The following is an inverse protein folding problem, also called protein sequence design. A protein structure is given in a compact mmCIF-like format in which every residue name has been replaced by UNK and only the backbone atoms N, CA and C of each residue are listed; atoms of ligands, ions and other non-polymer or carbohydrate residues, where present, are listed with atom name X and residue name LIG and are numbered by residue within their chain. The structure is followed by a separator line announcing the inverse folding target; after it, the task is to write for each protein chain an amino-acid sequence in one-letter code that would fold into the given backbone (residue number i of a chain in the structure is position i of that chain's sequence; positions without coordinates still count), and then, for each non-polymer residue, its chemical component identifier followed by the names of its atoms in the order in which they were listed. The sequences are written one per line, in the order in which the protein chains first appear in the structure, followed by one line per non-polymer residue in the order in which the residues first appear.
data_IF_697804909306
#
_entry.id   IF_697804909306
#
_cell.length_a   1.000
_cell.length_b   1.000
_cell.length_c   1.000
_cell.angle_alpha   90.00
_cell.angle_beta   90.00
_cell.angle_gamma   90.00
#
_symmetry.space_group_name_H-M   'P 1'
#
loop_
_entity.id
_entity.type
_entity.pdbx_description
1 polymer ?
#
# COMPACT_ATOMS: atom_id res chain seq x y z
N UNK A 1 -29.46 10.22 16.01
CA UNK A 1 -28.11 10.77 16.60
C UNK A 1 -26.94 11.44 15.17
N UNK A 2 -26.38 12.36 15.59
CA UNK A 2 -25.76 13.14 14.41
C UNK A 2 -24.41 12.67 14.63
N UNK A 3 -24.09 11.86 13.70
CA UNK A 3 -22.54 11.68 13.52
C UNK A 3 -21.80 13.56 13.18
N UNK A 4 -21.27 13.95 14.30
CA UNK A 4 -20.41 14.56 13.77
C UNK A 4 -19.23 14.00 13.19
N UNK A 5 -19.20 14.29 11.91
CA UNK A 5 -18.12 14.49 11.27
C UNK A 5 -17.03 14.92 11.69
N UNK A 6 -15.88 13.58 12.13
CA UNK A 6 -14.79 14.39 12.80
C UNK A 6 -13.89 14.36 11.54
N UNK A 7 -14.34 16.03 11.18
CA UNK A 7 -13.00 16.69 10.73
C UNK A 7 -11.50 16.96 11.43
N UNK A 8 -10.82 16.83 10.61
CA UNK A 8 -9.26 16.92 11.52
C UNK A 8 -9.14 18.48 11.17
N UNK A 9 -8.77 18.98 12.08
CA UNK A 9 -8.74 20.50 12.39
C UNK A 9 -7.70 21.30 11.28
N UNK A 10 -7.97 22.43 10.86
CA UNK A 10 -7.07 23.13 10.11
C UNK A 10 -6.98 22.14 7.87
N UNK A 11 -7.48 20.94 8.21
CA UNK A 11 -6.96 20.12 6.99
C UNK A 11 -8.09 20.75 5.75
N UNK A 12 -8.56 21.45 5.70
CA UNK A 12 -9.51 21.96 4.55
C UNK A 12 -9.17 21.86 3.41
N UNK A 13 -7.32 22.17 3.65
CA UNK A 13 -6.87 22.26 2.38
C UNK A 13 -6.04 21.39 1.41
N UNK A 14 -6.41 20.28 2.18
CA UNK A 14 -5.77 18.98 1.74
C UNK A 14 -6.71 18.43 0.71
N UNK A 15 -5.64 18.18 -0.58
CA UNK A 15 -6.76 17.13 -1.81
C UNK A 15 -6.20 15.75 -1.64
N UNK A 16 -7.14 15.21 -2.56
CA UNK A 16 -7.42 13.91 -2.84
C UNK A 16 -5.86 13.58 -3.19
N UNK A 17 -5.55 14.60 -4.26
CA UNK A 17 -4.01 14.72 -4.89
C UNK A 17 -2.90 14.73 -4.24
N UNK A 18 -2.68 15.70 -2.70
CA UNK A 18 -2.02 15.37 -1.85
C UNK A 18 -1.98 14.15 -1.23
N UNK A 19 -3.08 13.42 -0.70
CA UNK A 19 -3.18 12.02 -0.42
C UNK A 19 -2.07 10.91 -1.34
N UNK A 20 -2.81 11.29 -2.31
CA UNK A 20 -2.07 10.74 -3.71
C UNK A 20 -0.58 10.57 -3.74
N UNK A 21 0.18 11.87 -3.85
CA UNK A 21 1.27 11.91 -3.81
C UNK A 21 2.01 12.20 -2.53
N UNK A 22 1.65 12.13 -1.88
CA UNK A 22 2.14 11.65 -0.51
C UNK A 22 2.54 13.06 0.50
N UNK A 23 1.95 14.29 0.34
CA UNK A 23 1.92 15.51 0.08
C UNK A 23 0.81 16.64 1.17
N UNK A 24 0.34 16.09 1.96
CA UNK A 24 -0.86 16.48 2.34
C UNK A 24 -0.40 16.79 3.77
N UNK A 25 0.47 16.78 4.51
CA UNK A 25 1.07 17.62 5.55
C UNK A 25 0.15 17.08 6.55
N UNK A 26 -0.41 15.79 6.60
CA UNK A 26 -1.15 15.09 7.54
C UNK A 26 -0.51 13.77 8.28
N UNK A 27 -0.38 13.64 9.19
CA UNK A 27 0.31 12.68 10.27
C UNK A 27 0.11 12.38 11.18
N UNK A 28 -0.25 11.11 11.85
CA UNK A 28 -0.56 10.64 13.18
C UNK A 28 -0.06 11.49 14.44
N UNK A 29 -0.12 11.62 15.46
CA UNK A 29 -0.12 12.61 16.67
C UNK A 29 1.19 11.55 17.19
N UNK A 30 2.45 11.92 17.65
CA UNK A 30 3.30 11.50 18.36
C UNK A 30 2.91 10.21 19.67
N UNK A 31 3.68 9.66 19.34
CA UNK A 31 2.76 8.27 20.67
C UNK A 31 1.66 7.44 20.41
N UNK A 32 0.64 8.01 19.08
CA UNK A 32 -0.51 7.20 19.03
C UNK A 32 0.17 6.20 17.64
N UNK A 33 -1.02 4.84 17.68
CA UNK A 33 -0.81 3.78 16.83
C UNK A 33 -1.80 4.35 16.04
N UNK A 34 -1.65 3.89 14.81
CA UNK A 34 -2.86 3.82 14.17
C UNK A 34 -3.76 2.88 14.21
N UNK A 35 -5.45 2.79 13.72
CA UNK A 35 -6.48 2.11 13.91
C UNK A 35 -6.67 1.97 15.80
N UNK A 36 -7.73 1.30 16.22
CA UNK A 36 -8.39 1.13 17.74
C UNK A 36 -7.42 -0.12 18.16
N UNK A 37 -7.36 0.12 19.52
CA UNK A 37 -6.45 -1.17 20.13
C UNK A 37 -6.60 -2.74 20.39
N UNK A 38 -8.24 -2.67 19.60
CA UNK A 38 -9.02 -3.95 19.36
C UNK A 38 -9.68 -3.05 17.83
N UNK A 39 -9.47 -3.91 17.46
CA UNK A 39 -10.40 -3.97 16.04
C UNK A 39 -12.09 -4.78 16.26
N UNK A 40 -12.63 -3.53 15.30
CA UNK A 40 -13.74 -2.99 15.77
C UNK A 40 -14.34 -3.19 14.15
N UNK A 41 -14.02 -2.09 13.34
CA UNK A 41 -14.29 -2.52 12.13
C UNK A 41 -13.93 -1.23 11.47
N UNK A 42 -13.57 -1.26 9.84
CA UNK A 42 -12.82 -0.15 9.67
C UNK A 42 -13.02 1.22 9.88
N UNK A 43 -14.61 2.01 9.91
CA UNK A 43 -14.87 3.09 9.78
C UNK A 43 -14.47 3.28 11.83
N UNK A 44 -14.64 2.28 12.33
CA UNK A 44 -14.14 2.45 14.14
C UNK A 44 -12.78 2.83 14.03
N UNK A 45 -12.09 2.24 13.29
CA UNK A 45 -10.40 2.74 13.02
C UNK A 45 -10.11 3.61 12.67
N UNK A 46 -10.57 4.47 11.34
CA UNK A 46 -10.59 5.81 10.67
C UNK A 46 -11.15 7.00 11.74
N UNK A 47 -12.10 6.73 12.26
CA UNK A 47 -12.77 7.67 13.38
C UNK A 47 -11.57 7.78 14.32
N UNK A 48 -10.86 6.42 14.86
CA UNK A 48 -9.68 6.53 15.69
C UNK A 48 -8.98 6.92 15.44
N UNK A 49 -8.31 7.15 14.19
CA UNK A 49 -7.05 7.70 13.46
C UNK A 49 -7.67 9.27 13.16
N UNK A 50 -8.46 9.47 12.71
CA UNK A 50 -9.14 10.91 12.44
C UNK A 50 -9.11 11.93 13.86
N UNK A 51 -9.75 11.65 15.05
CA UNK A 51 -9.01 11.49 16.33
C UNK A 51 -7.51 12.12 16.73
N UNK A 52 -6.71 11.68 16.56
CA UNK A 52 -5.40 11.59 16.38
C UNK A 52 -4.47 12.20 15.22
N UNK A 53 -5.40 12.61 14.24
CA UNK A 53 -4.52 12.82 12.77
C UNK A 53 -3.91 14.40 13.19
N UNK A 54 -2.57 14.77 13.17
CA UNK A 54 -2.24 16.46 12.91
C UNK A 54 -2.26 16.86 12.04
N UNK A 55 -2.54 18.01 11.14
CA UNK A 55 -2.33 18.68 10.35
C UNK A 55 -0.48 19.71 10.57
N UNK A 56 0.37 19.99 9.49
CA UNK A 56 1.30 20.55 9.37
C UNK A 56 1.54 21.30 8.52
N UNK A 57 0.71 22.59 8.44
CA UNK A 57 0.77 23.20 6.96
C UNK A 57 2.04 23.50 6.73
N UNK A 58 3.14 23.71 7.02
CA UNK A 58 4.41 24.09 6.69
C UNK A 58 4.83 22.63 5.77
N UNK A 59 4.26 21.61 6.37
CA UNK A 59 4.61 20.07 5.18
C UNK A 59 3.56 19.85 3.89
N UNK A 60 2.51 20.81 3.88
CA UNK A 60 1.81 20.77 2.68
C UNK A 60 2.19 20.74 1.29
N UNK A 61 2.31 19.88 0.56
CA UNK A 61 2.90 20.01 -0.95
C UNK A 61 4.50 19.50 -0.43
N UNK A 62 4.76 19.26 0.83
CA UNK A 62 6.07 19.04 0.38
C UNK A 62 6.03 17.23 0.79
N UNK A 63 7.00 16.26 0.30
CA UNK A 63 6.62 15.02 0.30
C UNK A 63 7.04 14.50 1.67
N UNK A 64 6.39 13.62 2.30
CA UNK A 64 6.45 13.17 3.39
C UNK A 64 5.32 11.77 3.39
N UNK A 65 6.18 10.32 3.80
CA UNK A 65 5.77 9.20 3.47
C UNK A 65 5.09 8.66 4.69
N UNK A 66 3.23 8.58 4.54
CA UNK A 66 2.55 8.24 6.13
C UNK A 66 1.38 7.32 5.71
N UNK A 67 1.03 6.58 6.31
CA UNK A 67 -0.19 5.17 5.75
C UNK A 67 -1.21 5.79 6.20
N UNK A 68 -0.94 7.12 7.12
CA UNK A 68 -2.37 7.75 6.89
C UNK A 68 -3.01 8.64 5.45
N UNK A 69 -2.04 8.53 4.88
CA UNK A 69 -2.83 9.02 3.65
C UNK A 69 -3.67 7.85 3.09
N UNK A 70 -3.39 6.70 2.62
CA UNK A 70 -3.96 5.67 2.50
C UNK A 70 -5.28 5.08 3.03
N UNK A 71 -4.95 5.35 4.40
CA UNK A 71 -6.24 4.79 5.28
C UNK A 71 -7.36 6.17 5.04
N UNK A 72 -6.79 7.19 4.90
CA UNK A 72 -7.93 8.18 4.09
C UNK A 72 -8.33 8.10 2.89
N UNK A 73 -7.63 7.69 1.83
CA UNK A 73 -8.13 7.40 0.38
C UNK A 73 -9.38 5.99 0.77
N UNK A 74 -8.89 5.04 1.64
CA UNK A 74 -9.99 4.08 1.51
C UNK A 74 -10.96 4.37 1.92
N UNK A 75 -11.23 5.30 2.82
CA UNK A 75 -12.20 5.89 3.55
C UNK A 75 -13.04 6.80 2.83
N UNK A 76 -12.51 7.44 2.34
CA UNK A 76 -12.79 8.45 1.21
C UNK A 76 -13.87 7.39 -0.46
N UNK A 77 -13.24 6.10 -0.30
CA UNK A 77 -13.72 5.41 -1.59
C UNK A 77 -14.83 4.69 -1.27
N UNK A 78 -14.87 4.22 0.24
CA UNK A 78 -16.19 3.51 1.12
C UNK A 78 -17.02 4.22 1.07
N UNK A 79 -16.57 5.57 1.64
CA UNK A 79 -18.18 6.63 1.83
C UNK A 79 -19.07 7.01 0.54
N UNK A 80 -17.49 7.08 -0.56
CA UNK A 80 -18.41 7.59 -2.15
C UNK A 80 -19.26 6.16 -2.71
N UNK A 81 -18.65 4.94 -2.22
CA UNK A 81 -19.27 3.88 -3.32
C UNK A 81 -20.26 2.93 -2.11
N UNK A 82 -20.30 3.49 -0.98
CA UNK A 82 -21.08 2.50 -0.23
C UNK A 82 -20.93 1.00 0.33
N UNK A 83 -19.48 0.80 0.24
CA UNK A 83 -18.69 -0.40 0.16
C UNK A 83 -17.37 -0.54 1.14
N UNK A 84 -17.31 -1.51 1.87
CA UNK A 84 -15.99 -1.61 2.46
C UNK A 84 -15.06 -1.51 1.36
N UNK A 85 -14.06 -1.25 1.64
CA UNK A 85 -12.53 -1.45 0.67
C UNK A 85 -11.91 -3.15 0.28
N UNK A 86 -12.53 -3.76 1.02
CA UNK A 86 -12.35 -5.21 0.89
C UNK A 86 -13.31 -5.58 -0.12
N UNK A 87 -14.64 -5.24 -0.06
CA UNK A 87 -15.37 -5.61 -1.68
C UNK A 87 -15.12 -4.81 -2.83
N UNK A 88 -13.96 -3.33 -2.44
CA UNK A 88 -14.23 -2.76 -3.55
C UNK A 88 -13.04 -3.29 -4.16
N UNK A 89 -12.40 -4.27 -3.21
CA UNK A 89 -11.03 -4.63 -3.81
C UNK A 89 -11.03 -5.66 -4.60
N UNK A 90 -12.24 -6.43 -4.07
CA UNK A 90 -12.42 -8.26 -4.92
C UNK A 90 -12.81 -8.04 -5.82
N UNK A 91 -14.22 -6.74 -6.12
CA UNK A 91 -14.99 -6.51 -7.69
C UNK A 91 -13.90 -6.02 -8.79
N UNK A 92 -12.75 -5.05 -8.24
CA UNK A 92 -11.93 -4.29 -9.13
C UNK A 92 -11.04 -5.10 -9.58
N UNK A 93 -10.24 -5.90 -8.61
CA UNK A 93 -9.35 -6.93 -9.07
C UNK A 93 -9.73 -8.27 -9.00
N UNK A 94 -9.84 -8.70 -7.85
CA UNK A 94 -9.63 -10.16 -7.38
C UNK A 94 -10.92 -10.75 -8.39
N UNK A 95 -12.04 -10.71 -8.47
CA UNK A 95 -13.48 -11.07 -9.88
C UNK A 95 -12.94 -11.19 -10.99
N UNK A 96 -12.01 -9.85 -11.38
CA UNK A 96 -12.20 -9.27 -12.92
C UNK A 96 -11.02 -10.10 -13.76
N UNK A 97 -9.92 -10.21 -12.96
CA UNK A 97 -8.45 -10.57 -13.34
C UNK A 97 -8.47 -11.91 -12.75
N UNK A 98 -9.84 -12.90 -12.03
CA UNK A 98 -9.58 -13.99 -11.91
C UNK A 98 -8.54 -14.24 -11.19
N UNK A 99 -8.40 -13.42 -10.10
CA UNK A 99 -7.03 -14.07 -9.37
C UNK A 99 -7.26 -14.87 -7.98
N UNK A 100 -6.20 -15.68 -8.14
CA UNK A 100 -6.62 -17.26 -7.73
C UNK A 100 -5.28 -17.32 -6.08
N UNK A 101 -4.93 -16.59 -6.00
CA UNK A 101 -3.52 -16.38 -5.20
C UNK A 101 -3.30 -14.81 -4.64
N UNK A 102 -4.66 -14.65 -4.29
CA UNK A 102 -4.94 -14.01 -3.62
C UNK A 102 -5.70 -13.34 -2.64
N UNK A 103 -5.85 -12.88 -1.39
CA UNK A 103 -6.74 -12.52 -0.30
C UNK A 103 -6.40 -11.30 0.46
N UNK A 104 -7.18 -11.46 1.61
CA UNK A 104 -6.78 -10.11 2.67
C UNK A 104 -6.01 -11.34 3.74
N UNK A 105 -5.20 -10.68 4.23
CA UNK A 105 -4.50 -11.19 5.26
C UNK A 105 -5.23 -11.89 6.39
N UNK A 106 -6.25 -10.74 6.74
CA UNK A 106 -7.57 -11.71 7.67
C UNK A 106 -8.53 -12.73 7.50
N UNK A 107 -8.56 -12.76 5.84
CA UNK A 107 -9.48 -14.25 5.72
C UNK A 107 -9.22 -15.34 6.87
N UNK A 108 -9.61 -15.92 6.24
CA UNK A 108 -9.93 -17.15 7.12
C UNK A 108 -8.74 -18.39 6.52
N UNK A 109 -8.25 -19.31 7.16
CA UNK A 109 -6.66 -19.75 7.15
C UNK A 109 -6.91 -20.83 5.93
N UNK A 110 -8.05 -21.02 5.97
CA UNK A 110 -8.67 -21.95 4.75
C UNK A 110 -8.59 -21.47 3.49
N UNK A 111 -9.00 -20.21 3.49
CA UNK A 111 -8.60 -19.39 2.09
C UNK A 111 -7.84 -18.42 2.22
N UNK A 112 -6.89 -18.79 3.19
CA UNK A 112 -5.09 -18.26 3.05
C UNK A 112 -4.42 -19.11 2.57
N UNK A 113 -4.43 -20.43 2.65
CA UNK A 113 -3.83 -21.99 2.42
C UNK A 113 -4.53 -22.20 0.84
N UNK A 114 -5.69 -22.07 0.61
CA UNK A 114 -6.06 -22.17 -0.93
C UNK A 114 -5.24 -21.38 -1.55
N UNK A 115 -5.06 -19.94 -1.19
CA UNK A 115 -4.15 -18.65 -2.21
C UNK A 115 -3.20 -19.22 -2.17
N UNK A 116 -2.26 -19.74 -0.98
CA UNK A 116 -0.64 -20.07 -1.65
C UNK A 116 0.05 -19.21 -0.32
N UNK A 117 -1.11 -18.64 1.02
CA UNK A 117 0.03 -17.98 1.50
C UNK A 117 0.87 -18.66 2.14
N UNK A 118 2.07 -18.17 3.07
CA UNK A 118 2.87 -18.60 3.83
C UNK A 118 3.47 -17.55 4.55
N UNK A 119 3.36 -17.83 6.00
CA UNK A 119 3.44 -17.05 6.87
C UNK A 119 5.11 -16.27 6.59
N UNK A 120 4.91 -15.04 7.97
CA UNK A 120 6.45 -14.19 7.42
C UNK A 120 7.24 -14.23 8.51
N UNK A 121 8.10 -14.46 8.32
CA UNK A 121 10.02 -14.68 9.31
C UNK A 121 10.80 -13.25 9.79
N UNK A 122 11.26 -12.75 10.81
CA UNK A 122 11.64 -12.07 10.84
C UNK A 122 13.08 -12.48 11.88
N UNK A 123 14.04 -12.13 11.47
CA UNK A 123 15.56 -12.54 11.96
C UNK A 123 15.61 -11.49 13.52
N UNK A 124 15.45 -12.49 14.59
CA UNK A 124 15.84 -11.66 16.05
C UNK A 124 16.92 -12.68 16.66
N UNK A 125 17.66 -12.27 17.37
CA UNK A 125 18.76 -13.10 18.17
C UNK A 125 19.45 -13.82 17.58
N UNK A 126 19.71 -13.76 16.11
CA UNK A 126 20.29 -14.52 15.16
C UNK A 126 19.59 -16.05 14.66
N UNK A 127 18.23 -15.70 15.07
CA UNK A 127 17.20 -16.88 14.21
C UNK A 127 16.01 -16.14 13.51
N UNK A 128 15.87 -17.11 12.86
CA UNK A 128 14.40 -16.50 12.38
C UNK A 128 13.14 -17.00 12.71
N UNK A 129 12.19 -15.48 13.82
CA UNK A 129 11.28 -15.88 14.36
C UNK A 129 10.04 -15.89 13.12
N UNK A 130 9.09 -16.69 13.57
CA UNK A 130 8.13 -16.50 13.11
C UNK A 130 7.12 -15.33 13.87
N UNK A 131 6.64 -14.85 12.51
CA UNK A 131 5.38 -13.67 13.12
C UNK A 131 4.39 -14.14 13.67
N UNK A 132 3.98 -13.12 14.41
CA UNK A 132 2.44 -13.66 14.94
C UNK A 132 1.20 -14.09 13.95
N UNK A 133 0.21 -14.34 13.94
CA UNK A 133 -0.38 -13.78 12.93
C UNK A 133 -1.57 -12.98 13.18
N UNK A 134 -2.15 -13.24 14.44
CA UNK A 134 -3.05 -12.63 14.52
C UNK A 134 -2.68 -11.06 15.18
N UNK A 135 -1.18 -10.74 15.45
CA UNK A 135 -0.50 -9.67 15.47
C UNK A 135 -0.62 -8.47 13.94
N UNK A 136 -0.36 -9.85 13.26
CA UNK A 136 0.02 -9.01 11.89
C UNK A 136 -1.33 -8.97 11.19
N UNK A 137 -2.50 -9.39 11.30
CA UNK A 137 -3.70 -9.20 11.42
C UNK A 137 -4.55 -8.01 11.70
N UNK A 138 -4.32 -7.80 12.52
CA UNK A 138 -4.33 -6.27 13.47
C UNK A 138 -3.88 -4.99 13.03
N UNK A 139 -2.64 -5.20 12.32
CA UNK A 139 -1.41 -4.29 11.87
C UNK A 139 -1.74 -4.47 10.58
N UNK A 140 -2.40 -5.30 10.23
CA UNK A 140 -2.84 -5.22 8.08
C UNK A 140 -4.41 -4.42 8.75
N UNK A 141 -5.41 -4.42 9.40
CA UNK A 141 -6.59 -3.62 9.76
C UNK A 141 -6.26 -2.16 10.19
N UNK A 142 -5.32 -1.94 10.73
CA UNK A 142 -4.80 -0.68 11.23
C UNK A 142 -3.87 -0.28 10.11
N UNK A 143 -3.48 -0.37 9.30
CA UNK A 143 -2.95 -0.06 7.93
C UNK A 143 -3.73 -0.24 6.71
N UNK A 144 -5.39 -0.06 6.96
CA UNK A 144 -5.92 -0.08 5.97
C UNK A 144 -5.93 0.31 4.32
N UNK A 145 -5.55 -0.27 3.41
CA UNK A 145 -5.14 0.00 2.41
C UNK A 145 -3.62 0.40 1.76
N UNK A 146 -2.74 0.36 3.26
CA UNK A 146 -1.21 0.23 3.27
C UNK A 146 -0.64 -1.04 3.43
N UNK A 147 -1.41 -2.03 3.85
CA UNK A 147 -0.66 -3.49 4.33
C UNK A 147 -1.56 -4.65 4.02
N UNK A 148 -2.47 -4.67 3.51
CA UNK A 148 -3.84 -5.57 3.73
C UNK A 148 -3.42 -7.20 3.35
N UNK A 149 -3.01 -7.17 2.09
CA UNK A 149 -3.18 -7.93 0.78
C UNK A 149 -2.15 -9.31 0.44
N UNK A 150 -2.35 -10.62 0.68
CA UNK A 150 -1.34 -11.23 0.53
C UNK A 150 -1.56 -11.69 -1.28
N UNK A 151 -0.21 -11.78 -2.22
CA UNK A 151 -0.86 -11.85 -3.39
C UNK A 151 0.76 -13.02 -3.34
N UNK A 152 0.48 -13.45 -4.70
CA UNK A 152 1.41 -14.84 -5.28
C UNK A 152 2.41 -13.49 -6.68
N UNK A 153 3.66 -12.99 -6.85
CA UNK A 153 4.02 -12.86 -7.97
C UNK A 153 3.50 -13.10 -9.00
N UNK A 154 2.28 -13.79 -9.61
CA UNK A 154 2.11 -14.27 -10.97
C UNK A 154 0.76 -13.57 -11.07
N UNK A 155 -0.31 -13.09 -9.53
CA UNK A 155 -0.97 -12.23 -10.01
C UNK A 155 -1.03 -10.61 -9.44
N UNK A 156 0.11 -10.48 -8.87
CA UNK A 156 0.88 -9.22 -8.61
C UNK A 156 1.52 -8.71 -10.31
N UNK A 157 1.56 -9.63 -10.71
CA UNK A 157 2.23 -9.30 -12.09
C UNK A 157 0.28 -8.59 -13.06
N UNK A 158 0.19 -9.70 -12.85
CA UNK A 158 -1.76 -9.22 -13.65
C UNK A 158 -1.91 -7.92 -13.65
N UNK A 159 -2.38 -7.80 -11.92
CA UNK A 159 -2.74 -6.51 -11.46
C UNK A 159 -2.12 -5.53 -11.95
N UNK A 160 -0.74 -5.23 -11.58
CA UNK A 160 0.18 -4.40 -12.40
C UNK A 160 -0.36 -4.06 -13.64
N UNK A 161 -0.37 -4.84 -14.71
CA UNK A 161 -0.65 -4.80 -15.80
C UNK A 161 -1.82 -4.23 -15.97
N UNK A 162 -2.86 -4.84 -15.21
CA UNK A 162 -3.72 -4.36 -15.38
C UNK A 162 -4.45 -2.63 -14.84
N UNK A 163 -3.53 -2.53 -14.20
CA UNK A 163 -3.53 -0.63 -13.25
C UNK A 163 -2.93 0.39 -14.49
N UNK A 164 -1.53 -0.58 -15.13
CA UNK A 164 -1.07 0.64 -15.94
C UNK A 164 -1.21 0.04 -17.65
N UNK A 165 -2.04 -0.61 -17.67
CA UNK A 165 -1.78 -1.22 -19.43
C UNK A 165 -3.69 -1.43 -19.78
N UNK A 166 -4.30 -1.93 -18.73
CA UNK A 166 -5.45 -2.20 -18.80
C UNK A 166 -6.98 -1.50 -18.92
N UNK A 167 -7.90 -1.67 -19.01
CA UNK A 167 -9.02 -1.07 -18.82
C UNK A 167 -10.17 0.01 -17.62
N UNK A 168 -8.64 -0.09 -16.83
CA UNK A 168 -9.35 0.74 -15.66
C UNK A 168 -9.20 1.98 -15.05
N UNK A 169 -8.24 2.91 -15.70
CA UNK A 169 -7.68 4.08 -15.87
C UNK A 169 -7.89 4.84 -17.00
N UNK A 170 -8.71 5.74 -17.40
CA UNK A 170 -8.60 6.26 -18.82
C UNK A 170 -7.04 6.87 -19.20
N UNK A 171 -6.89 7.23 -19.60
CA UNK A 171 -5.31 7.73 -20.45
C UNK A 171 -4.75 9.03 -19.67
N UNK A 172 -5.96 10.01 -19.00
CA UNK A 172 -6.37 11.30 -18.40
C UNK A 172 -6.14 10.46 -16.93
N UNK A 173 -6.85 9.95 -16.61
CA UNK A 173 -6.26 9.46 -15.14
C UNK A 173 -5.12 8.50 -15.06
N UNK A 174 -4.17 8.07 -15.67
CA UNK A 174 -2.73 7.54 -15.73
C UNK A 174 -1.86 8.69 -15.78
N UNK A 175 -2.33 9.60 -16.81
CA UNK A 175 -1.18 11.21 -16.71
C UNK A 175 -1.69 11.70 -15.51
N UNK A 176 -2.11 11.78 -14.80
CA UNK A 176 -2.59 12.64 -13.13
C UNK A 176 -1.78 11.30 -11.95
N UNK A 177 -1.72 10.18 -12.33
CA UNK A 177 -1.57 9.00 -10.77
C UNK A 177 -0.17 8.66 -11.49
N UNK A 178 0.55 8.32 -12.73
CA UNK A 178 2.03 7.63 -13.04
C UNK A 178 2.32 9.11 -13.71
N UNK A 179 2.29 10.26 -13.24
CA UNK A 179 3.62 11.75 -13.17
C UNK A 179 3.93 11.77 -11.84
N UNK A 180 5.36 11.23 -11.99
CA UNK A 180 6.56 11.74 -10.55
C UNK A 180 6.66 12.72 -11.15
N UNK A 181 7.12 13.64 -9.48
CA UNK A 181 7.73 15.01 -9.53
C UNK A 181 9.20 14.76 -8.62
N UNK A 182 10.14 15.80 -8.65
CA UNK A 182 11.52 15.58 -7.39
C UNK A 182 11.20 16.03 -6.30
N UNK A 183 11.11 15.67 -5.32
CA UNK A 183 12.74 14.74 -5.14
C UNK A 183 12.20 13.15 -5.05
N UNK A 184 10.84 12.82 -4.37
CA UNK A 184 10.84 11.56 -4.37
C UNK A 184 10.16 10.77 -5.82
N UNK A 185 9.36 11.65 -6.58
CA UNK A 185 8.87 10.55 -7.91
C UNK A 185 7.85 10.36 -7.90
N UNK A 186 7.21 10.09 -6.15
CA UNK A 186 6.21 9.30 -5.71
C UNK A 186 4.85 9.87 -6.12
N UNK A 187 4.32 9.09 -6.84
CA UNK A 187 2.15 9.47 -7.03
C UNK A 187 1.49 7.94 -7.32
N UNK A 188 0.49 7.74 -6.47
CA UNK A 188 -0.68 7.05 -6.82
C UNK A 188 -0.02 5.32 -6.95
N UNK A 189 0.71 5.29 -5.93
CA UNK A 189 1.38 3.89 -5.12
C UNK A 189 2.83 3.14 -6.15
N UNK A 190 3.44 4.38 -6.60
CA UNK A 190 4.47 4.31 -7.32
C UNK A 190 5.31 5.39 -7.44
N UNK A 191 7.16 4.80 -6.97
CA UNK A 191 7.88 6.10 -7.31
C UNK A 191 8.05 6.24 -8.80
N UNK A 192 7.38 7.04 -9.82
CA UNK A 192 7.68 6.96 -11.20
C UNK A 192 9.17 7.62 -11.77
N UNK A 193 9.81 7.13 -11.81
CA UNK A 193 10.96 7.18 -12.05
C UNK A 193 10.95 7.47 -13.77
N UNK A 194 12.52 7.77 -14.40
CA UNK A 194 12.74 8.51 -15.41
C UNK A 194 12.19 7.46 -17.12
N UNK A 195 13.06 6.02 -16.17
CA UNK A 195 13.25 4.69 -17.41
C UNK A 195 11.83 3.55 -16.52
N UNK A 196 11.79 3.81 -15.60
CA UNK A 196 10.62 2.52 -15.28
C UNK A 196 9.99 3.13 -13.99
N UNK A 197 8.95 2.23 -13.42
CA UNK A 197 8.08 2.64 -11.59
C UNK A 197 8.88 1.59 -11.15
N UNK A 198 8.40 1.84 -10.05
CA UNK A 198 8.98 1.48 -8.87
C UNK A 198 8.34 0.98 -7.71
N UNK A 199 7.63 -0.25 -6.90
CA UNK A 199 7.20 0.05 -5.41
C UNK A 199 7.51 -0.66 -5.00
N UNK A 200 7.57 -0.91 -3.14
CA UNK A 200 8.09 -2.12 -2.59
C UNK A 200 7.11 -1.97 -1.04
N UNK A 201 6.97 -3.16 -0.48
CA UNK A 201 6.37 -3.48 0.75
C UNK A 201 7.36 -3.80 1.74
N UNK A 202 7.39 -3.85 3.00
CA UNK A 202 8.02 -4.36 3.83
C UNK A 202 7.30 -3.83 5.04
N UNK A 203 7.15 -5.40 6.10
CA UNK A 203 6.25 -5.23 6.90
C UNK A 203 5.72 -7.11 7.62
N UNK A 204 5.74 -7.20 8.72
CA UNK A 204 5.16 -8.57 8.87
C UNK A 204 5.85 -9.66 8.40
N UNK A 205 7.36 -9.62 8.32
CA UNK A 205 8.17 -10.89 8.37
C UNK A 205 8.32 -10.79 6.61
N UNK A 206 7.55 -9.50 5.91
CA UNK A 206 7.87 -9.54 4.14
C UNK A 206 8.89 -8.46 3.52
N UNK A 207 9.40 -8.90 2.63
CA UNK A 207 9.87 -7.98 1.45
C UNK A 207 8.92 -8.19 0.61
N UNK A 208 8.20 -7.19 -0.42
CA UNK A 208 8.10 -7.28 -1.74
C UNK A 208 8.57 -6.00 -2.19
N UNK A 209 9.39 -6.20 -3.71
CA UNK A 209 10.15 -5.45 -4.24
C UNK A 209 9.68 -5.49 -5.72
N UNK A 210 8.65 -4.30 -6.73
CA UNK A 210 8.20 -4.61 -7.77
C UNK A 210 8.86 -3.69 -8.72
N UNK A 211 9.61 -3.71 -9.70
CA UNK A 211 10.03 -2.93 -10.95
C UNK A 211 9.16 -3.16 -12.27
N UNK A 212 8.81 -2.11 -12.99
CA UNK A 212 8.09 -2.35 -14.23
C UNK A 212 8.39 -1.24 -15.13
N UNK A 213 8.35 -1.44 -16.72
CA UNK A 213 9.04 -0.77 -17.87
C UNK A 213 7.33 0.62 -17.66
N UNK A 214 7.11 1.38 -18.05
CA UNK A 214 5.86 2.08 -17.97
C UNK A 214 4.86 1.85 -18.85
N UNK A 215 4.56 0.88 -19.27
CA UNK A 215 3.83 0.07 -20.11
C UNK A 215 3.85 -1.26 -19.41
N UNK A 216 4.32 -1.34 -18.39
CA UNK A 216 4.25 -2.60 -17.83
C UNK A 216 5.02 -4.01 -18.81
N UNK A 217 5.50 -4.22 -19.70
CA UNK A 217 6.06 -5.07 -20.68
C UNK A 217 6.83 -5.86 -19.91
N UNK A 218 7.72 -4.95 -19.21
CA UNK A 218 8.95 -5.98 -18.29
C UNK A 218 8.79 -6.11 -17.25
N UNK A 219 8.71 -6.70 -16.12
CA UNK A 219 8.62 -6.42 -14.46
C UNK A 219 9.20 -7.25 -14.27
N UNK A 220 10.09 -6.71 -12.77
CA UNK A 220 10.52 -7.80 -11.60
C UNK A 220 10.13 -7.30 -10.52
N UNK A 221 9.26 -8.75 -10.32
CA UNK A 221 8.92 -8.91 -8.81
C UNK A 221 9.04 -10.21 -8.08
N UNK A 222 9.68 -9.35 -6.69
CA UNK A 222 10.78 -10.11 -5.77
C UNK A 222 10.19 -10.49 -4.18
N UNK A 223 9.23 -11.07 -4.12
CA UNK A 223 8.75 -11.21 -2.42
C UNK A 223 10.00 -12.26 -1.80
N UNK A 224 9.86 -11.73 -0.50
CA UNK A 224 10.54 -13.27 0.43
C UNK A 224 10.45 -12.66 1.54
N UNK A 225 9.92 -13.85 2.69
CA UNK A 225 9.30 -14.23 3.45
C UNK A 225 9.87 -14.49 4.88
N UNK A 226 11.30 -13.91 4.83
CA UNK A 226 12.43 -13.85 6.05
C UNK A 226 13.10 -12.79 5.78
N UNK A 227 12.95 -11.93 6.94
CA UNK A 227 13.30 -10.38 6.35
C UNK A 227 14.67 -10.57 7.80
N UNK A 228 15.48 -9.43 7.32
CA UNK A 228 16.41 -9.05 8.64
C UNK A 228 16.53 -7.27 8.56
N UNK A 229 16.00 -6.77 9.95
CA UNK A 229 16.38 -5.48 9.90
C UNK A 229 17.38 -4.54 9.26
N UNK A 230 17.65 -3.69 8.89
CA UNK A 230 18.35 -2.84 8.04
C UNK A 230 18.96 -3.70 6.14
N UNK A 231 17.98 -4.58 6.17
CA UNK A 231 19.03 -5.62 4.89
C UNK A 231 17.49 -5.19 3.61
N UNK A 232 16.10 -4.56 4.17
CA UNK A 232 15.55 -4.11 2.95
C UNK A 232 16.48 -3.09 2.17
N UNK A 233 16.72 -2.20 2.30
CA UNK A 233 17.62 -1.01 1.77
C UNK A 233 18.81 -1.52 0.74
N UNK A 234 19.29 -2.85 1.45
CA UNK A 234 20.65 -3.44 0.42
C UNK A 234 19.89 -3.84 -0.52
N UNK A 235 18.81 -4.66 -0.34
CA UNK A 235 18.11 -5.63 -1.29
C UNK A 235 17.71 -4.91 -2.71
N UNK A 236 16.81 -3.56 -1.94
CA UNK A 236 16.34 -2.63 -2.28
C UNK A 236 17.35 -2.29 -3.61
N UNK A 237 18.70 -1.46 -3.68
CA UNK A 237 19.25 -1.39 -4.52
C UNK A 237 20.05 -2.30 -5.08
N UNK A 238 20.24 -3.64 -4.85
CA UNK A 238 20.14 -4.53 -5.65
C UNK A 238 19.12 -4.91 -7.00
N UNK A 239 18.16 -5.52 -6.70
CA UNK A 239 17.19 -5.34 -7.36
C UNK A 239 16.53 -3.88 -8.64
N UNK A 240 17.14 -2.15 -7.71
CA UNK A 240 17.20 -1.62 -9.18
C UNK A 240 18.64 -1.75 -9.96
N UNK A 241 19.29 -2.16 -9.46
CA UNK A 241 20.71 -2.68 -10.36
C UNK A 241 20.29 -3.58 -11.10
N UNK A 242 19.45 -4.94 -11.09
CA UNK A 242 19.19 -5.47 -12.10
C UNK A 242 18.26 -5.11 -13.08
N UNK A 243 17.26 -3.95 -12.82
CA UNK A 243 16.39 -3.26 -13.64
C UNK A 243 17.21 -2.86 -14.70
N UNK A 244 18.21 -1.82 -14.07
CA UNK A 244 18.83 -0.66 -15.12
C UNK A 244 20.01 -2.06 -16.14
N UNK A 245 20.22 -2.99 -15.26
CA UNK A 245 21.04 -4.06 -16.36
C UNK A 245 19.67 -4.63 -17.33
N UNK A 246 18.41 -4.93 -16.87
CA UNK A 246 17.58 -5.20 -18.37
C UNK A 246 17.22 -4.40 -19.27
N UNK A 247 16.95 -3.14 -18.74
CA UNK A 247 16.58 -1.82 -19.43
C UNK A 247 17.40 -1.16 -20.19
N UNK A 248 19.31 -2.04 -20.50
CA UNK A 248 20.77 -1.42 -21.26
C UNK A 248 20.45 -2.69 -22.56
N UNK A 249 20.25 -3.47 -22.28
CA UNK A 249 20.14 -5.03 -23.28
C UNK A 249 18.85 -4.94 -24.31
N UNK A 250 17.61 -4.28 -23.53
CA UNK A 250 16.43 -4.38 -24.24
C UNK A 250 16.34 -2.58 -24.86
#
# INVERSE_FOLDING_TARGET
MGCKDEEVDDADNVKISNLLTMTSGLDLETDQQLGTPKFISDEANIAHDAKYTVFDGRKLGKWHYTAVNYIYLCGILSKLEHKSYEELFRETYIKPLKLKQTEFLWSSMAKLKSAGWVPGYERSSGQFMRVDHDQAVKDAHNELGAGSIVMSNADLAKTIEYILHGKLLTKESRKVLFKGKAPSYYNGGFYNLKKYKAANGAGEGYYTFLRTTKGAKDMIIIQDNHTTHGEFGKIKKKVNRIMSIMLHFN
#
